data_IF_279512607734
#
_entry.id   IF_279512607734
#
_cell.length_a   1.000
_cell.length_b   1.000
_cell.length_c   1.000
_cell.angle_alpha   90.00
_cell.angle_beta   90.00
_cell.angle_gamma   90.00
#
_symmetry.space_group_name_H-M   'P 1'
#
loop_
_entity.id
_entity.type
_entity.pdbx_description
1 polymer ?
#
# COMPACT_ATOMS: atom_id res chain seq x y z
N UNK A 1 -14.76 -12.83 -7.94
CA UNK A 1 -13.34 -12.28 -7.76
C UNK A 1 -13.22 -11.75 -9.56
N UNK A 2 -11.67 -10.69 -9.14
CA UNK A 2 -11.77 -10.06 -10.87
C UNK A 2 -10.67 -10.80 -11.62
N UNK A 3 -10.32 -11.86 -11.04
CA UNK A 3 -9.26 -12.94 -11.68
C UNK A 3 -9.36 -14.12 -11.76
N UNK A 4 -8.52 -15.28 -12.72
CA UNK A 4 -8.96 -16.70 -11.85
C UNK A 4 -8.02 -16.78 -10.99
N UNK A 5 -8.79 -17.44 -10.12
CA UNK A 5 -8.39 -17.95 -8.23
C UNK A 5 -7.16 -18.75 -8.56
N UNK A 6 -7.19 -19.54 -9.74
CA UNK A 6 -6.19 -20.48 -9.66
C UNK A 6 -4.94 -20.29 -10.40
N UNK A 7 -5.02 -18.96 -10.85
CA UNK A 7 -3.89 -18.21 -11.72
C UNK A 7 -2.83 -18.70 -10.59
N UNK A 8 -1.63 -18.96 -11.35
CA UNK A 8 -0.46 -19.15 -10.62
C UNK A 8 0.26 -17.44 -10.54
N UNK A 9 0.72 -16.69 -9.97
CA UNK A 9 1.50 -15.46 -9.64
C UNK A 9 3.03 -15.91 -9.18
N UNK A 10 3.19 -16.80 -8.17
CA UNK A 10 4.22 -17.10 -8.17
C UNK A 10 4.92 -18.60 -7.59
N UNK A 11 6.05 -19.09 -7.62
CA UNK A 11 6.74 -20.57 -7.32
C UNK A 11 7.22 -20.16 -6.32
N UNK A 12 6.60 -20.52 -5.11
CA UNK A 12 7.05 -20.89 -3.87
C UNK A 12 8.22 -21.90 -3.50
N UNK A 13 8.90 -22.06 -2.20
CA UNK A 13 9.68 -22.97 -1.98
C UNK A 13 8.99 -24.33 -1.56
N UNK A 14 7.50 -24.48 -1.80
CA UNK A 14 6.98 -25.61 -1.13
C UNK A 14 5.45 -25.62 -2.01
N UNK A 15 4.93 -24.63 -2.35
CA UNK A 15 3.81 -24.72 -3.62
C UNK A 15 3.82 -23.62 -4.17
N UNK A 16 2.91 -23.51 -4.84
CA UNK A 16 2.60 -22.24 -6.06
C UNK A 16 1.81 -21.43 -5.22
N UNK A 17 2.06 -19.83 -5.07
CA UNK A 17 0.96 -18.97 -4.88
C UNK A 17 0.45 -18.49 -6.24
N UNK A 18 -1.40 -18.70 -5.94
CA UNK A 18 -2.46 -18.17 -6.95
C UNK A 18 -2.80 -16.81 -6.29
N UNK A 19 -3.36 -16.31 -7.68
CA UNK A 19 -4.46 -15.12 -7.09
C UNK A 19 -5.65 -15.59 -5.78
N UNK A 20 -6.18 -16.48 -5.99
CA UNK A 20 -7.06 -17.03 -4.89
C UNK A 20 -6.34 -17.02 -3.48
N UNK A 21 -5.03 -17.63 -3.69
CA UNK A 21 -4.48 -17.71 -2.24
C UNK A 21 -4.34 -16.73 -1.32
N UNK A 22 -3.87 -15.50 -2.35
CA UNK A 22 -3.26 -13.97 -1.58
C UNK A 22 -4.65 -13.53 -1.50
N UNK A 23 -5.77 -13.45 -1.81
CA UNK A 23 -7.17 -13.12 -1.25
C UNK A 23 -8.01 -13.42 -0.26
N UNK A 24 -7.68 -15.01 0.12
CA UNK A 24 -8.03 -15.74 1.07
C UNK A 24 -6.74 -16.03 1.92
N UNK A 25 -6.08 -15.59 2.38
CA UNK A 25 -4.55 -15.30 3.11
C UNK A 25 -4.81 -14.12 3.48
N UNK A 26 -5.38 -12.86 2.99
CA UNK A 26 -5.74 -11.17 3.27
C UNK A 26 -7.57 -11.56 4.26
N UNK A 27 -7.77 -12.25 3.97
CA UNK A 27 -9.51 -12.49 4.28
C UNK A 27 -9.56 -12.90 5.67
N UNK A 28 -8.31 -14.08 5.70
CA UNK A 28 -8.17 -15.10 6.99
C UNK A 28 -7.47 -14.13 7.39
N UNK A 29 -6.51 -13.38 7.57
CA UNK A 29 -6.22 -12.54 8.72
C UNK A 29 -6.81 -11.56 9.22
N UNK A 30 -8.10 -11.29 8.46
CA UNK A 30 -8.98 -10.04 8.92
C UNK A 30 -8.97 -8.47 7.74
N UNK A 31 -7.90 -8.60 6.92
CA UNK A 31 -7.65 -7.40 6.12
C UNK A 31 -9.00 -6.52 5.67
N UNK A 32 -10.17 -7.79 5.13
CA UNK A 32 -11.10 -7.11 4.94
C UNK A 32 -12.11 -6.23 5.92
N UNK A 33 -12.17 -6.71 6.89
CA UNK A 33 -12.69 -6.08 8.50
C UNK A 33 -12.00 -5.18 9.12
N UNK A 34 -12.32 -3.66 7.88
CA UNK A 34 -11.46 -2.54 7.71
C UNK A 34 -12.14 -1.72 7.30
N UNK A 35 -12.37 0.04 7.86
CA UNK A 35 -12.75 1.12 6.66
C UNK A 35 -11.50 1.32 6.08
N UNK A 36 -10.58 1.72 6.53
CA UNK A 36 -8.98 1.84 6.05
C UNK A 36 -8.48 1.05 6.58
N UNK A 37 -7.53 0.32 5.27
CA UNK A 37 -6.49 -0.46 5.57
C UNK A 37 -5.05 0.10 4.74
N UNK A 38 -4.16 0.35 5.52
CA UNK A 38 -3.05 0.79 5.32
C UNK A 38 -1.75 -0.35 4.77
N UNK A 39 -1.41 -0.36 3.90
CA UNK A 39 -0.78 -1.13 3.00
C UNK A 39 0.46 -0.97 2.99
N UNK A 40 1.62 -1.71 4.01
CA UNK A 40 2.76 -1.51 3.78
C UNK A 40 3.25 -3.13 2.48
N UNK A 41 3.90 -2.96 1.60
CA UNK A 41 4.28 -3.79 0.84
C UNK A 41 5.73 -4.45 0.23
N UNK A 42 6.06 -5.51 0.19
CA UNK A 42 7.33 -6.05 -0.40
C UNK A 42 6.96 -7.38 -1.07
N UNK A 43 6.97 -7.20 -2.39
CA UNK A 43 6.86 -8.16 -3.33
C UNK A 43 8.04 -9.30 -3.69
N UNK A 44 8.20 -10.30 -2.29
CA UNK A 44 8.98 -11.12 -2.61
C UNK A 44 8.20 -12.77 -2.10
N UNK A 45 7.48 -12.84 -2.91
CA UNK A 45 6.40 -14.28 -2.65
C UNK A 45 7.12 -15.90 -3.08
N UNK A 46 8.46 -15.17 -3.97
CA UNK A 46 8.83 -16.37 -4.79
C UNK A 46 8.96 -15.96 -6.02
N UNK A 47 8.79 -17.04 -7.06
CA UNK A 47 9.77 -16.28 -8.19
C UNK A 47 8.18 -16.10 -9.31
N UNK A 48 8.55 -15.42 -9.84
CA UNK A 48 7.41 -14.93 -10.52
C UNK A 48 7.00 -16.12 -11.48
N UNK A 49 6.09 -16.69 -11.71
CA UNK A 49 5.54 -17.12 -13.20
C UNK A 49 5.95 -17.09 -14.48
N UNK A 50 5.72 -17.67 -15.08
CA UNK A 50 6.36 -17.68 -16.19
C UNK A 50 5.37 -16.85 -17.51
N UNK A 51 5.87 -15.62 -18.21
CA UNK A 51 4.84 -14.66 -18.89
C UNK A 51 3.95 -13.89 -18.37
N UNK A 52 4.24 -13.94 -16.87
CA UNK A 52 3.62 -12.68 -16.10
C UNK A 52 4.99 -11.28 -15.92
N UNK A 53 4.19 -10.16 -16.69
CA UNK A 53 5.42 -8.84 -16.69
C UNK A 53 5.40 -8.30 -15.58
N UNK A 54 6.54 -7.70 -15.35
CA UNK A 54 6.57 -6.60 -14.10
C UNK A 54 5.06 -5.72 -13.70
N UNK A 55 4.70 -5.30 -14.96
CA UNK A 55 3.32 -4.34 -14.99
C UNK A 55 2.48 -5.30 -14.12
N UNK A 56 1.76 -6.28 -15.33
CA UNK A 56 0.89 -7.26 -15.04
C UNK A 56 1.19 -7.50 -13.57
N UNK A 57 2.13 -8.06 -13.02
CA UNK A 57 1.76 -8.62 -11.54
C UNK A 57 1.46 -7.14 -10.45
N UNK A 58 2.22 -6.19 -10.77
CA UNK A 58 1.26 -4.92 -9.72
C UNK A 58 0.19 -4.81 -9.81
N UNK A 59 -0.41 -4.95 -11.35
CA UNK A 59 -1.97 -5.12 -11.44
C UNK A 59 -2.48 -6.42 -10.83
N UNK A 60 -2.33 -7.08 -11.13
CA UNK A 60 -3.05 -7.96 -10.24
C UNK A 60 -2.50 -8.39 -8.89
N UNK A 61 -1.69 -7.94 -8.23
CA UNK A 61 -1.64 -7.72 -6.85
C UNK A 61 -2.46 -6.91 -6.35
N UNK A 62 -2.60 -5.64 -6.93
CA UNK A 62 -3.55 -4.58 -6.48
C UNK A 62 -5.11 -5.04 -6.31
N UNK A 63 -5.17 -5.11 -7.50
CA UNK A 63 -6.99 -5.85 -7.86
C UNK A 63 -7.12 -7.32 -6.53
N UNK A 64 -5.94 -7.95 -6.15
CA UNK A 64 -6.21 -8.54 -5.33
C UNK A 64 -6.47 -7.99 -3.92
N UNK A 65 -5.63 -7.03 -3.62
CA UNK A 65 -6.20 -6.05 -2.63
C UNK A 65 -7.68 -5.45 -2.68
N UNK A 66 -8.21 -5.15 -3.84
CA UNK A 66 -9.32 -4.58 -4.07
C UNK A 66 -10.30 -5.53 -4.03
N UNK A 67 -9.75 -6.30 -4.08
CA UNK A 67 -11.27 -7.92 -3.55
C UNK A 67 -11.13 -7.93 -2.17
N UNK A 68 -10.66 -7.40 -1.35
CA UNK A 68 -11.35 -6.88 0.33
C UNK A 68 -12.32 -6.11 0.35
N UNK A 69 -12.40 -4.99 -0.73
CA UNK A 69 -13.51 -4.39 -0.80
C UNK A 69 -13.44 -3.30 0.36
N UNK A 70 -12.25 -3.08 0.87
CA UNK A 70 -12.42 -1.72 1.82
C UNK A 70 -12.38 -0.76 1.29
N UNK A 71 -13.34 0.14 1.61
CA UNK A 71 -13.09 1.77 1.25
C UNK A 71 -12.20 2.27 1.13
N UNK A 72 -11.30 2.47 1.93
CA UNK A 72 -10.02 3.27 1.99
C UNK A 72 -8.72 2.36 1.63
N UNK A 73 -7.85 2.31 0.58
CA UNK A 73 -6.57 1.39 0.80
C UNK A 73 -5.49 2.35 0.81
N UNK A 74 -4.75 2.90 1.98
CA UNK A 74 -3.54 3.68 1.48
C UNK A 74 -2.40 2.64 1.46
N UNK A 75 -1.54 3.17 0.69
CA UNK A 75 -0.12 2.46 0.58
C UNK A 75 0.62 4.01 1.04
N UNK A 76 1.93 3.64 1.53
CA UNK A 76 2.97 4.50 2.22
C UNK A 76 3.89 4.58 0.55
N UNK A 77 3.91 6.31 0.70
CA UNK A 77 4.56 6.39 -1.17
C UNK A 77 5.57 7.67 -0.29
N UNK A 78 6.65 7.31 0.52
CA UNK A 78 7.28 8.22 1.18
C UNK A 78 8.27 8.15 0.22
N UNK A 79 9.03 9.89 0.29
CA UNK A 79 9.98 9.83 -0.53
C UNK A 79 11.58 10.36 0.61
N UNK A 80 11.37 10.80 1.50
CA UNK A 80 12.38 12.10 2.72
C UNK A 80 13.28 12.74 1.67
N UNK A 81 12.15 13.54 0.78
CA UNK A 81 12.69 14.43 -0.17
C UNK A 81 13.14 15.61 0.77
N UNK A 82 12.48 15.99 2.21
CA UNK A 82 13.03 16.82 2.82
C UNK A 82 14.32 16.66 3.23
N UNK A 83 14.17 15.07 3.81
CA UNK A 83 15.64 15.16 4.63
C UNK A 83 16.97 15.18 3.68
N UNK A 84 16.56 15.19 1.69
CA UNK A 84 17.64 14.85 1.24
C UNK A 84 18.11 16.62 0.76
N UNK A 85 17.70 17.33 1.46
CA UNK A 85 17.50 18.70 0.25
C UNK A 85 17.00 18.64 -0.94
N UNK A 86 15.93 17.79 -1.31
CA UNK A 86 15.74 17.75 -2.64
C UNK A 86 13.81 18.52 -2.53
N UNK A 87 13.45 18.84 -3.91
CA UNK A 87 12.33 19.44 -3.93
C UNK A 87 11.06 18.46 -4.02
N UNK A 88 10.51 17.78 -3.25
CA UNK A 88 9.34 17.30 -3.16
C UNK A 88 7.85 17.70 -4.30
N UNK A 89 7.71 16.90 -5.66
CA UNK A 89 6.72 17.05 -6.47
C UNK A 89 5.86 15.73 -6.12
N UNK A 90 4.64 16.01 -5.89
CA UNK A 90 3.42 15.43 -5.73
C UNK A 90 3.72 14.24 -6.67
N UNK A 91 3.54 14.53 -8.15
CA UNK A 91 3.55 13.78 -8.95
C UNK A 91 4.58 12.94 -9.42
N UNK A 92 5.66 13.81 -9.63
CA UNK A 92 6.80 13.29 -10.36
C UNK A 92 7.93 12.73 -9.27
N UNK A 93 7.95 12.96 -7.81
CA UNK A 93 8.73 12.29 -7.17
C UNK A 93 8.73 10.71 -6.86
N UNK A 94 9.48 10.24 -6.97
CA UNK A 94 9.38 8.48 -7.02
C UNK A 94 9.56 8.74 -5.41
N UNK A 95 8.92 7.25 -5.30
CA UNK A 95 8.71 6.52 -3.81
C UNK A 95 9.99 5.76 -3.62
N UNK A 96 10.59 5.28 -2.79
CA UNK A 96 11.46 4.65 -2.19
C UNK A 96 10.65 3.08 -1.25
N UNK A 97 9.12 3.28 -1.46
CA UNK A 97 8.54 2.37 -0.44
C UNK A 97 8.14 0.99 -1.68
N UNK A 98 9.14 0.95 -2.40
CA UNK A 98 8.64 -0.77 -3.18
C UNK A 98 7.62 -0.25 -4.48
N UNK A 99 7.38 -1.32 -5.49
CA UNK A 99 7.21 -1.64 -7.22
C UNK A 99 5.73 -1.20 -6.33
N UNK A 100 4.83 -1.62 -5.68
CA UNK A 100 3.46 -1.57 -5.61
C UNK A 100 3.14 -0.24 -5.19
N UNK A 101 3.67 0.15 -4.36
CA UNK A 101 3.32 1.80 -3.96
C UNK A 101 3.83 2.91 -5.00
N UNK A 102 4.60 2.54 -5.83
CA UNK A 102 4.66 3.06 -7.10
C UNK A 102 4.43 2.81 -7.97
N UNK A 103 3.54 1.93 -8.48
CA UNK A 103 2.80 1.62 -9.23
C UNK A 103 1.55 2.61 -9.07
N UNK A 104 0.66 2.21 -7.55
CA UNK A 104 -0.41 2.71 -7.60
C UNK A 104 -0.10 4.36 -7.09
N UNK A 105 0.81 5.29 -7.00
CA UNK A 105 1.13 6.48 -6.53
C UNK A 105 0.45 6.81 -8.09
N UNK A 106 1.12 6.66 -9.41
CA UNK A 106 0.90 6.68 -10.61
C UNK A 106 -0.30 6.43 -11.16
N UNK A 107 -1.27 6.00 -10.62
CA UNK A 107 -2.89 5.65 -11.49
C UNK A 107 -3.68 7.05 -11.11
N UNK A 108 -4.29 7.22 -12.12
CA UNK A 108 -5.78 8.50 -12.45
C UNK A 108 -6.47 8.18 -10.93
N UNK A 109 -6.69 7.26 -10.35
CA UNK A 109 -7.98 7.08 -9.46
C UNK A 109 -7.09 7.11 -8.28
N UNK A 110 -5.70 7.42 -7.99
CA UNK A 110 -4.86 7.65 -6.76
C UNK A 110 -4.58 8.86 -6.22
N UNK A 111 -4.66 9.22 -5.20
CA UNK A 111 -4.60 10.76 -4.43
C UNK A 111 -3.54 10.23 -3.55
N UNK A 112 -2.48 11.55 -4.39
CA UNK A 112 -1.15 11.42 -3.22
C UNK A 112 -1.01 12.54 -2.71
N UNK A 113 -0.32 12.73 -0.79
CA UNK A 113 -0.38 13.25 -0.04
C UNK A 113 0.74 14.35 -0.58
N UNK A 114 0.53 15.53 0.13
CA UNK A 114 1.22 17.07 0.10
C UNK A 114 2.63 16.54 1.44
N UNK A 115 2.61 15.69 1.80
CA UNK A 115 3.96 15.44 2.80
C UNK A 115 5.26 14.99 2.12
N UNK A 116 6.62 15.69 2.31
CA UNK A 116 7.69 15.77 1.50
C UNK A 116 8.03 14.55 2.42
N UNK A 117 8.62 13.42 3.46
CA UNK A 117 8.67 12.95 3.91
C UNK A 117 7.93 11.32 4.14
N UNK A 118 6.50 11.35 4.34
CA UNK A 118 5.64 10.72 4.92
C UNK A 118 4.98 10.64 4.02
N UNK A 119 4.64 11.11 2.77
CA UNK A 119 3.50 10.83 1.40
C UNK A 119 2.61 9.42 1.56
N UNK A 120 1.61 9.82 1.15
CA UNK A 120 0.56 8.62 1.59
C UNK A 120 0.10 8.63 -0.41
N UNK A 121 -0.53 7.32 -0.78
CA UNK A 121 -1.43 7.32 -2.00
C UNK A 121 -2.65 6.78 -1.49
N UNK A 122 -3.78 7.47 -1.61
CA UNK A 122 -5.05 6.78 -1.10
C UNK A 122 -5.75 6.34 -2.93
N UNK A 123 -6.51 5.16 -1.93
CA UNK A 123 -7.60 4.78 -3.33
C UNK A 123 -8.76 4.80 -2.68
N UNK A 124 -9.77 4.47 -3.12
CA UNK A 124 -11.13 5.13 -2.37
C UNK A 124 -11.48 6.29 -1.99
N UNK A 125 -12.18 6.22 -1.02
CA UNK A 125 -12.77 7.76 -0.19
C UNK A 125 -11.44 7.74 0.63
N UNK A 126 -11.44 9.44 -0.03
CA UNK A 126 -9.92 10.32 0.88
C UNK A 126 -10.09 10.72 2.03
N UNK A 127 -11.45 11.06 2.68
CA UNK A 127 -11.63 11.60 4.24
C UNK A 127 -10.46 12.30 4.66
N UNK A 128 -10.11 12.92 3.65
CA UNK A 128 -8.67 14.07 4.49
C UNK A 128 -7.14 13.47 4.88
N UNK A 129 -7.48 11.76 4.32
CA UNK A 129 -5.76 11.18 4.34
C UNK A 129 -5.09 11.81 3.07
N UNK A 130 -5.21 12.37 2.25
CA UNK A 130 -4.67 12.85 1.26
C UNK A 130 -3.84 13.94 1.56
N UNK A 131 -4.58 15.19 3.14
CA UNK A 131 -3.71 16.49 2.89
C UNK A 131 -3.17 16.03 4.42
N UNK A 132 -1.59 16.82 4.29
CA UNK A 132 -0.94 17.04 5.43
C UNK A 132 -1.72 18.68 6.14
N UNK A 133 -2.19 18.41 7.25
CA UNK A 133 -2.58 19.05 7.81
C UNK A 133 -1.67 20.28 9.04
N UNK A 134 -0.58 19.62 8.88
CA UNK A 134 0.13 20.22 9.94
C UNK A 134 1.58 20.76 9.51
N UNK A 135 2.56 20.94 10.38
CA UNK A 135 4.15 21.26 9.97
C UNK A 135 5.22 20.05 10.46
N UNK A 136 4.19 19.01 10.93
CA UNK A 136 4.95 17.77 11.04
C UNK A 136 4.75 16.43 10.61
N UNK A 137 5.60 15.78 9.47
CA UNK A 137 4.88 14.33 9.39
C UNK A 137 4.83 13.31 10.43
N UNK A 138 5.78 13.41 10.98
CA UNK A 138 5.52 12.32 12.36
C UNK A 138 4.52 13.06 13.84
N UNK A 139 4.08 14.33 13.49
CA UNK A 139 3.74 15.34 14.59
C UNK A 139 2.08 15.53 14.09
N UNK A 140 1.32 16.04 15.07
CA UNK A 140 0.42 16.58 14.88
C UNK A 140 -0.39 17.10 13.08
N UNK A 141 -1.02 16.46 12.68
CA UNK A 141 -1.67 16.74 11.19
C UNK A 141 -0.40 15.38 10.08
N UNK A 142 -0.37 15.11 10.73
CA UNK A 142 0.90 13.30 9.76
C UNK A 142 -0.07 12.70 9.12
N UNK A 143 0.34 12.19 8.57
CA UNK A 143 -0.62 11.19 8.30
C UNK A 143 -1.17 9.95 9.52
N UNK A 144 -0.30 9.49 10.25
CA UNK A 144 -0.38 8.78 11.86
C UNK A 144 -1.33 9.23 12.65
N UNK A 145 -1.27 10.83 13.05
CA UNK A 145 -2.27 11.68 13.71
C UNK A 145 -3.54 11.45 13.21
N UNK A 146 -3.58 11.90 12.19
CA UNK A 146 -4.63 11.23 11.33
C UNK A 146 -5.53 10.43 11.19
N UNK A 147 -4.72 8.90 10.70
CA UNK A 147 -5.61 7.97 11.14
C UNK A 147 -5.70 7.48 12.59
N UNK A 148 -4.85 8.33 13.88
CA UNK A 148 -5.26 7.66 15.08
C UNK A 148 -6.61 8.57 15.58
N UNK A 149 -7.02 9.79 14.66
CA UNK A 149 -7.75 10.57 15.50
C UNK A 149 -9.14 10.24 14.44
N UNK A 150 -9.32 9.46 13.18
CA UNK A 150 -10.46 9.29 12.73
C UNK A 150 -11.35 8.05 13.65
N UNK A 151 -12.49 8.43 13.76
CA UNK A 151 -13.82 7.73 13.72
C UNK A 151 -13.55 5.86 13.47
N UNK A 152 -13.10 5.89 12.14
CA UNK A 152 -13.17 4.67 11.27
C UNK A 152 -12.27 3.46 11.95
N UNK A 153 -12.63 2.22 11.13
CA UNK A 153 -11.80 1.23 12.26
C UNK A 153 -10.44 1.11 11.11
N UNK A 154 -9.49 1.30 11.75
CA UNK A 154 -8.36 1.70 10.50
C UNK A 154 -7.64 -0.24 10.91
N UNK A 155 -6.53 -0.64 9.78
CA UNK A 155 -6.03 -1.81 9.99
C UNK A 155 -4.81 -1.55 9.29
N UNK A 156 -3.68 -2.17 9.94
CA UNK A 156 -2.12 -1.94 9.10
C UNK A 156 -2.31 -3.32 8.56
N UNK A 157 -1.55 -3.62 7.08
CA UNK A 157 -1.08 -4.91 6.57
C UNK A 157 0.02 -4.91 6.14
N UNK A 158 1.04 -6.25 6.32
CA UNK A 158 2.40 -6.21 6.24
C UNK A 158 2.49 -7.32 4.98
N UNK A 159 2.30 -6.85 3.93
CA UNK A 159 1.66 -7.49 2.52
C UNK A 159 3.27 -7.99 2.14
N UNK A 160 3.50 -9.58 2.33
CA UNK A 160 4.71 -9.85 2.03
C UNK A 160 5.91 -9.23 2.91
N UNK A 161 6.02 -8.56 3.65
CA UNK A 161 7.28 -7.67 4.72
C UNK A 161 6.51 -8.06 6.11
N UNK A 162 7.42 -8.01 6.85
CA UNK A 162 7.34 -7.88 8.77
C UNK A 162 6.89 -6.52 9.12
N UNK A 163 6.16 -5.93 10.21
CA UNK A 163 5.91 -5.31 10.96
C UNK A 163 7.71 -4.68 11.62
N UNK A 164 8.25 -6.05 11.57
CA UNK A 164 9.99 -5.29 12.52
C UNK A 164 10.62 -4.70 11.38
N UNK A 165 10.07 -4.47 9.63
CA UNK A 165 11.01 -4.15 8.81
C UNK A 165 10.14 -2.37 8.20
N UNK A 166 8.67 -1.45 9.23
CA UNK A 166 8.09 -1.12 9.04
C UNK A 166 7.71 -0.44 10.35
N UNK A 167 8.84 0.21 10.80
CA UNK A 167 8.82 0.98 12.37
C UNK A 167 8.52 2.85 12.00
N UNK A 168 7.84 2.82 11.13
CA UNK A 168 7.78 4.54 10.83
C UNK A 168 6.05 4.59 11.77
N UNK A 169 5.45 3.51 12.06
CA UNK A 169 3.91 3.94 13.06
C UNK A 169 4.25 3.76 14.02
N UNK A 170 5.76 3.17 14.78
CA UNK A 170 5.60 2.49 16.24
C UNK A 170 7.04 4.21 17.06
N UNK A 171 7.13 4.68 16.21
CA UNK A 171 7.83 6.20 16.15
C UNK A 171 7.48 7.49 16.53
#
# INVERSE_FOLDING_TARGET
MLHDENKVLFHGQHENVTYGKIVSAMKEIGADQCDVLFVHSEISFGMLEKGIRRNEIKELLLDAIKELNVKTLIFPTFTFSFCNQQVYDREKSPTAMGMLPEYVRKRPDAVRSDDPILSVAVLGEQEGFDKMVGSSSCGKGGIFHILHQTDKKVKFMFFGTSPLMCFTYLH
#
